data_IF_249050841564
#
_entry.id   IF_249050841564
#
_cell.length_a   1.000
_cell.length_b   1.000
_cell.length_c   1.000
_cell.angle_alpha   90.00
_cell.angle_beta   90.00
_cell.angle_gamma   90.00
#
_symmetry.space_group_name_H-M   'P 1'
#
loop_
_entity.id
_entity.type
_entity.pdbx_description
1 polymer ?
#
# COMPACT_ATOMS: atom_id res chain seq x y z
N UNK A 1 12.06 -5.16 5.14
CA UNK A 1 12.23 -4.21 4.00
C UNK A 1 12.77 -3.42 3.95
N UNK A 2 13.14 -2.38 4.87
CA UNK A 2 13.83 -1.15 5.01
C UNK A 2 15.19 -1.39 5.09
N UNK A 3 15.80 -2.32 5.78
CA UNK A 3 16.84 -3.27 6.04
C UNK A 3 17.36 -3.66 4.41
N UNK A 4 16.23 -4.24 3.83
CA UNK A 4 16.60 -4.61 2.18
C UNK A 4 16.85 -3.10 1.03
N UNK A 5 16.51 -2.24 1.54
CA UNK A 5 16.84 -1.37 0.87
C UNK A 5 15.52 -0.79 0.08
N UNK A 6 14.59 -1.35 0.58
CA UNK A 6 12.95 -0.68 -0.02
C UNK A 6 11.97 0.29 0.81
N UNK A 7 11.74 1.70 -0.20
CA UNK A 7 11.09 2.46 0.40
C UNK A 7 9.91 2.19 0.59
N UNK A 8 9.04 2.39 2.14
CA UNK A 8 7.57 2.29 2.30
C UNK A 8 6.57 3.54 2.00
N UNK A 9 5.96 3.38 2.31
CA UNK A 9 4.41 4.46 1.84
C UNK A 9 4.38 5.35 3.39
N UNK A 10 4.79 6.41 3.72
CA UNK A 10 4.60 6.83 4.81
C UNK A 10 2.74 8.01 4.87
N UNK A 11 2.18 8.23 3.56
CA UNK A 11 1.65 8.54 3.67
C UNK A 11 0.51 8.52 4.54
N UNK A 12 -0.42 9.39 6.08
CA UNK A 12 -1.07 8.27 7.18
C UNK A 12 -0.67 7.53 8.05
N UNK A 13 1.06 7.30 8.12
CA UNK A 13 2.04 6.50 8.86
C UNK A 13 2.64 5.43 7.57
N UNK A 14 3.54 4.78 8.68
CA UNK A 14 4.41 3.43 7.72
C UNK A 14 3.11 2.89 7.40
N UNK A 15 2.45 2.25 8.88
CA UNK A 15 1.68 1.27 9.13
C UNK A 15 -0.07 1.55 9.15
N UNK A 16 -0.95 1.36 8.57
CA UNK A 16 -2.09 1.84 8.04
C UNK A 16 -3.42 0.94 9.33
N UNK A 17 -4.19 1.57 9.82
CA UNK A 17 -5.32 0.72 10.69
C UNK A 17 -4.46 0.57 11.68
N UNK A 18 -5.52 -0.65 12.23
CA UNK A 18 -4.81 -0.87 13.92
C UNK A 18 -5.47 -2.00 14.14
N UNK A 19 -5.21 -3.18 15.48
CA UNK A 19 -5.77 -3.93 15.89
C UNK A 19 -7.28 -3.89 16.38
N UNK A 20 -7.42 -3.08 16.94
CA UNK A 20 -8.78 -2.42 16.74
C UNK A 20 -9.61 -2.53 15.81
N UNK A 21 -9.36 -2.20 14.22
CA UNK A 21 -9.62 -1.88 13.13
C UNK A 21 -9.92 -3.53 12.34
N UNK A 22 -9.14 -4.36 13.11
CA UNK A 22 -8.97 -6.18 12.63
C UNK A 22 -7.92 -5.66 11.58
N UNK A 23 -7.61 -4.48 10.92
CA UNK A 23 -6.81 -4.62 9.70
C UNK A 23 -5.51 -3.59 9.96
N UNK A 24 -4.33 -4.00 9.89
CA UNK A 24 -2.98 -3.11 9.51
C UNK A 24 -2.12 -3.80 8.46
N UNK A 25 -2.50 -2.17 7.49
CA UNK A 25 -1.39 -2.32 5.99
C UNK A 25 -0.31 -1.52 6.04
N UNK A 26 1.02 -1.80 5.23
CA UNK A 26 2.06 -1.30 4.81
C UNK A 26 1.79 -1.49 3.05
N UNK A 27 2.81 -0.62 2.81
CA UNK A 27 3.14 -0.70 1.14
C UNK A 27 4.50 -0.14 1.16
N UNK A 28 4.56 -0.78 -0.03
CA UNK A 28 6.22 -0.32 -1.04
C UNK A 28 5.74 1.51 -1.14
N UNK A 29 6.63 2.38 -1.96
CA UNK A 29 6.41 3.14 -2.38
C UNK A 29 6.65 2.09 -4.57
N UNK A 30 5.60 2.60 -5.12
CA UNK A 30 5.51 2.52 -6.53
C UNK A 30 6.77 1.76 -7.31
N UNK A 31 7.31 1.08 -8.27
CA UNK A 31 8.19 1.49 -9.10
C UNK A 31 7.91 2.05 -10.08
N UNK A 32 8.73 2.62 -11.24
CA UNK A 32 9.02 3.98 -11.82
C UNK A 32 8.70 2.56 -13.50
N UNK A 33 8.00 2.44 -14.47
CA UNK A 33 8.40 1.76 -15.21
C UNK A 33 7.72 2.50 -16.43
N UNK A 34 8.67 2.40 -17.77
CA UNK A 34 8.80 3.09 -19.18
C UNK A 34 7.59 2.41 -19.45
N UNK A 35 6.73 3.17 -19.80
CA UNK A 35 5.52 3.04 -21.18
C UNK A 35 5.76 3.69 -22.56
N UNK A 36 5.81 3.36 -23.84
CA UNK A 36 5.95 3.79 -24.87
C UNK A 36 4.35 4.16 -25.26
N UNK A 37 3.83 5.94 -25.23
CA UNK A 37 3.41 6.28 -25.56
C UNK A 37 3.16 6.63 -27.00
N UNK A 38 1.82 6.88 -28.00
CA UNK A 38 2.18 7.25 -29.20
C UNK A 38 3.03 8.35 -29.94
N UNK A 39 3.59 9.30 -28.72
CA UNK A 39 4.61 10.33 -28.80
C UNK A 39 5.81 10.10 -27.96
N UNK A 40 5.99 9.14 -27.91
CA UNK A 40 7.77 8.90 -26.86
C UNK A 40 7.12 8.04 -25.89
N UNK A 41 8.43 7.60 -25.10
CA UNK A 41 8.53 6.95 -23.52
C UNK A 41 8.66 7.71 -22.32
N UNK A 42 7.47 7.58 -21.60
CA UNK A 42 7.60 8.24 -20.23
C UNK A 42 7.89 7.15 -18.83
N UNK A 43 7.95 7.40 -18.49
CA UNK A 43 8.20 6.79 -16.85
C UNK A 43 7.58 7.09 -15.98
N UNK A 44 6.44 6.10 -15.70
CA UNK A 44 5.46 6.65 -14.83
C UNK A 44 5.50 5.44 -13.65
N UNK A 45 4.44 5.61 -12.56
CA UNK A 45 4.64 4.58 -11.04
C UNK A 45 3.63 3.66 -11.56
N UNK A 46 4.50 2.78 -11.18
CA UNK A 46 3.70 1.27 -11.89
C UNK A 46 2.99 0.98 -10.78
N UNK A 47 3.74 -0.09 -10.33
CA UNK A 47 2.91 -0.86 -9.34
C UNK A 47 3.57 -1.05 -8.03
N UNK A 48 2.87 -1.77 -7.05
CA UNK A 48 3.63 -1.55 -5.74
C UNK A 48 3.43 -2.71 -5.01
N UNK A 49 3.93 -3.37 -3.80
CA UNK A 49 3.94 -4.34 -2.97
C UNK A 49 3.07 -4.10 -1.72
N UNK A 50 1.49 -4.61 -1.30
CA UNK A 50 1.05 -4.34 -0.21
C UNK A 50 1.21 -5.36 0.89
N UNK A 51 1.65 -5.26 1.96
CA UNK A 51 1.85 -6.31 3.15
C UNK A 51 -0.01 -6.05 4.04
N UNK A 52 -0.36 -6.83 4.25
CA UNK A 52 -1.28 -7.04 5.59
C UNK A 52 -1.26 -7.73 6.55
N UNK A 53 -2.26 -7.67 7.53
CA UNK A 53 -1.86 -8.44 9.01
C UNK A 53 -3.57 -8.26 9.38
N UNK A 54 -4.48 -9.21 8.90
CA UNK A 54 -5.90 -9.64 9.73
C UNK A 54 -5.95 -10.02 11.08
N UNK A 55 -6.31 -9.14 11.83
CA UNK A 55 -6.89 -9.56 13.01
C UNK A 55 -7.83 -10.33 12.95
N UNK A 56 -8.60 -12.00 13.60
CA UNK A 56 -9.57 -12.92 14.29
C UNK A 56 -11.01 -11.45 14.94
N UNK A 57 -11.89 -11.62 14.39
CA UNK A 57 -13.52 -11.12 14.90
C UNK A 57 -13.31 -11.68 16.18
N UNK A 58 -14.51 -11.43 16.45
CA UNK A 58 -14.82 -12.18 17.59
C UNK A 58 -15.29 -13.71 17.61
N UNK A 59 -15.61 -13.90 16.49
CA UNK A 59 -16.48 -15.24 15.76
C UNK A 59 -15.05 -15.97 15.87
N UNK A 60 -13.73 -15.54 15.50
CA UNK A 60 -12.90 -16.57 15.80
C UNK A 60 -12.04 -16.63 14.15
N UNK A 61 -12.92 -16.16 13.32
CA UNK A 61 -12.59 -15.74 12.00
C UNK A 61 -11.49 -14.66 10.95
N UNK A 62 -10.96 -14.65 10.53
CA UNK A 62 -10.04 -13.58 9.87
C UNK A 62 -10.85 -12.46 10.08
N UNK A 63 -10.72 -11.42 9.57
CA UNK A 63 -11.35 -9.77 9.22
C UNK A 63 -10.89 -9.93 7.57
N UNK A 64 -11.89 -10.02 6.95
CA UNK A 64 -12.24 -9.84 5.44
C UNK A 64 -12.00 -9.03 4.62
N UNK A 65 -12.80 -7.94 5.86
CA UNK A 65 -12.88 -6.66 4.71
C UNK A 65 -12.20 -5.56 4.67
N UNK A 66 -12.50 -4.44 4.40
CA UNK A 66 -11.07 -3.45 3.90
C UNK A 66 -11.66 -1.66 4.75
N UNK A 67 -10.67 -1.38 5.19
CA UNK A 67 -10.75 -0.20 6.24
C UNK A 67 -10.61 1.34 5.01
N UNK A 68 -11.58 1.96 4.56
CA UNK A 68 -11.97 3.54 3.55
C UNK A 68 -10.35 3.97 3.94
N UNK A 69 -10.24 4.36 4.98
CA UNK A 69 -9.55 5.44 5.62
C UNK A 69 -7.84 4.54 5.51
N UNK A 70 -7.84 3.01 5.72
CA UNK A 70 -6.42 3.21 5.29
C UNK A 70 -6.18 2.67 3.97
N UNK A 71 -7.40 2.14 3.25
CA UNK A 71 -7.05 2.16 1.73
C UNK A 71 -6.66 3.36 0.81
N UNK A 72 -7.26 4.93 1.41
CA UNK A 72 -7.25 5.92 0.64
C UNK A 72 -5.41 6.25 0.82
N UNK A 73 -4.67 5.62 2.14
CA UNK A 73 -3.62 6.21 2.43
C UNK A 73 -2.61 5.38 1.72
N UNK A 74 -2.68 4.51 1.12
CA UNK A 74 -2.54 3.10 0.03
C UNK A 74 -2.63 3.55 -1.70
N UNK A 75 -3.62 4.09 -2.00
CA UNK A 75 -3.60 4.31 -2.92
C UNK A 75 -2.41 5.55 -3.64
N UNK A 76 -2.10 6.53 -2.26
CA UNK A 76 -1.13 7.69 -2.87
C UNK A 76 0.40 6.77 -2.70
N UNK A 77 0.48 5.57 -2.66
CA UNK A 77 1.77 4.86 -3.61
C UNK A 77 2.41 4.66 -4.39
N UNK A 78 1.08 5.19 -5.16
CA UNK A 78 1.57 5.40 -6.83
C UNK A 78 1.36 7.20 -7.45
N UNK A 79 1.38 7.73 -6.23
CA UNK A 79 1.29 9.46 -6.46
C UNK A 79 2.49 9.91 -6.58
N UNK A 80 2.52 10.64 -7.65
CA UNK A 80 3.86 11.22 -8.43
C UNK A 80 4.50 12.38 -7.36
N UNK A 81 5.53 12.49 -7.20
CA UNK A 81 5.70 13.37 -6.22
C UNK A 81 5.87 14.83 -7.35
#
# INVERSE_FOLDING_TARGET
LKDAGFSLNTSGGEVKGSPEVLLEQSSTLADEYSVTFSDGDMSIPSCFYEFAIRYPKADGELYTGFVAASADKIFESTNAR
#
